data_IF_763948647101
#
_entry.id   IF_763948647101
#
_cell.length_a   1.000
_cell.length_b   1.000
_cell.length_c   1.000
_cell.angle_alpha   90.00
_cell.angle_beta   90.00
_cell.angle_gamma   90.00
#
_symmetry.space_group_name_H-M   'P 1'
#
loop_
_entity.id
_entity.type
_entity.pdbx_description
1 polymer ?
2 non-polymer ?
3 non-polymer ?
4 water ?
#
# COMPACT_ATOMS: atom_id res chain seq x y z
N UNK A 6 6.21 25.35 19.84
CA UNK A 6 5.91 25.16 18.39
C UNK A 6 4.76 24.16 18.20
N UNK A 7 3.56 24.67 17.93
CA UNK A 7 2.47 23.75 17.61
C UNK A 7 2.70 23.03 16.28
N UNK A 8 2.04 21.88 16.12
CA UNK A 8 2.39 20.96 15.05
C UNK A 8 1.14 20.25 14.53
N UNK A 9 1.14 19.91 13.24
CA UNK A 9 0.04 19.11 12.70
C UNK A 9 0.11 17.64 13.16
N UNK A 10 1.24 17.24 13.72
CA UNK A 10 1.54 15.83 13.93
C UNK A 10 1.60 15.52 15.43
N UNK A 11 1.31 14.29 15.82
CA UNK A 11 1.82 13.81 17.10
C UNK A 11 2.58 12.49 17.00
N UNK A 12 3.83 12.48 17.47
CA UNK A 12 4.66 11.28 17.49
C UNK A 12 4.26 10.32 18.61
N UNK A 13 4.35 9.02 18.34
CA UNK A 13 4.19 8.01 19.37
C UNK A 13 5.39 7.07 19.40
N UNK A 14 5.61 6.43 20.54
CA UNK A 14 6.33 5.16 20.60
C UNK A 14 5.37 4.01 20.83
N UNK A 15 5.89 2.79 20.71
CA UNK A 15 5.03 1.62 20.70
C UNK A 15 4.27 1.50 22.01
N UNK A 16 4.98 1.74 23.10
CA UNK A 16 4.40 1.92 24.43
C UNK A 16 3.11 2.75 24.37
N UNK A 17 3.25 4.01 23.96
CA UNK A 17 2.10 4.93 23.91
C UNK A 17 1.04 4.41 22.96
N UNK A 18 1.46 3.98 21.78
CA UNK A 18 0.54 3.61 20.72
C UNK A 18 -0.28 2.39 21.12
N UNK A 19 0.37 1.38 21.69
CA UNK A 19 -0.30 0.12 22.00
C UNK A 19 -1.40 0.28 23.04
N UNK A 20 -1.29 1.30 23.88
CA UNK A 20 -2.30 1.57 24.91
C UNK A 20 -3.64 1.92 24.27
N UNK A 21 -3.61 2.43 23.04
CA UNK A 21 -4.82 2.86 22.38
C UNK A 21 -5.53 1.70 21.67
N UNK A 22 -5.06 0.48 21.95
CA UNK A 22 -5.78 -0.70 21.50
C UNK A 22 -7.19 -0.79 22.10
N UNK A 23 -7.38 -0.18 23.27
CA UNK A 23 -8.49 -0.52 24.15
C UNK A 23 -8.78 -2.02 24.13
N UNK A 24 -10.02 -2.39 23.81
CA UNK A 24 -10.40 -3.79 23.89
C UNK A 24 -10.74 -4.43 22.54
N UNK A 25 -10.15 -3.88 21.48
CA UNK A 25 -10.28 -4.46 20.15
C UNK A 25 -9.81 -5.93 20.15
N UNK A 26 -10.70 -6.84 19.70
CA UNK A 26 -10.36 -8.26 19.57
C UNK A 26 -9.28 -8.53 18.52
N UNK A 27 -8.28 -9.34 18.86
CA UNK A 27 -7.42 -9.96 17.85
C UNK A 27 -8.13 -11.12 17.15
N UNK A 28 -8.28 -11.00 15.83
CA UNK A 28 -9.09 -11.97 15.11
C UNK A 28 -8.27 -12.61 13.99
N UNK A 29 -7.10 -13.13 14.34
CA UNK A 29 -6.16 -13.55 13.32
C UNK A 29 -5.09 -14.47 13.89
N UNK A 30 -4.93 -15.62 13.24
CA UNK A 30 -4.08 -16.71 13.74
C UNK A 30 -2.62 -16.49 13.37
N UNK A 31 -1.75 -17.41 13.78
CA UNK A 31 -0.38 -17.44 13.23
C UNK A 31 -0.40 -17.89 11.78
N UNK A 32 -1.24 -18.86 11.46
CA UNK A 32 -1.26 -19.41 10.12
C UNK A 32 -1.70 -18.37 9.09
N UNK A 33 -2.66 -17.54 9.48
CA UNK A 33 -3.17 -16.51 8.59
C UNK A 33 -2.15 -15.39 8.41
N UNK A 34 -1.54 -14.96 9.49
CA UNK A 34 -0.46 -13.98 9.42
C UNK A 34 0.61 -14.32 8.40
N UNK A 35 1.07 -15.57 8.49
CA UNK A 35 2.03 -16.17 7.57
C UNK A 35 1.63 -15.95 6.12
N UNK A 36 0.37 -16.19 5.80
CA UNK A 36 -0.08 -16.14 4.42
C UNK A 36 -0.06 -14.73 3.87
N UNK A 37 0.11 -13.75 4.76
CA UNK A 37 0.04 -12.36 4.31
C UNK A 37 1.43 -11.73 4.30
N UNK A 38 2.34 -12.42 4.97
CA UNK A 38 3.71 -11.94 5.20
C UNK A 38 4.56 -12.19 3.96
N UNK A 39 5.20 -11.13 3.48
CA UNK A 39 6.17 -11.26 2.39
C UNK A 39 7.57 -11.67 2.79
N UNK A 40 8.31 -12.26 1.85
CA UNK A 40 9.69 -12.66 2.08
C UNK A 40 10.52 -11.57 2.76
N UNK A 41 11.11 -11.90 3.91
CA UNK A 41 12.00 -10.98 4.60
C UNK A 41 11.31 -10.15 5.68
N UNK A 42 9.99 -10.11 5.65
CA UNK A 42 9.22 -9.35 6.62
C UNK A 42 9.13 -10.01 8.01
N UNK A 43 9.34 -9.23 9.08
CA UNK A 43 9.41 -9.78 10.42
C UNK A 43 8.12 -9.73 11.23
N UNK A 44 7.04 -9.23 10.65
CA UNK A 44 5.84 -8.95 11.41
C UNK A 44 5.34 -10.23 12.10
N UNK A 45 5.04 -10.14 13.39
CA UNK A 45 4.39 -11.25 14.10
C UNK A 45 3.10 -10.78 14.79
N UNK A 46 2.38 -11.72 15.40
CA UNK A 46 1.16 -11.39 16.13
C UNK A 46 1.31 -10.32 17.20
N UNK A 47 2.48 -10.23 17.82
CA UNK A 47 2.65 -9.13 18.77
C UNK A 47 2.47 -7.75 18.12
N UNK A 48 3.28 -7.46 17.10
CA UNK A 48 3.18 -6.23 16.31
C UNK A 48 1.76 -5.94 15.83
N UNK A 49 1.04 -6.98 15.42
CA UNK A 49 -0.36 -6.82 15.07
C UNK A 49 -1.25 -6.39 16.23
N UNK A 50 -0.92 -6.86 17.44
CA UNK A 50 -1.64 -6.47 18.64
C UNK A 50 -1.34 -5.02 19.01
N UNK A 51 -0.05 -4.66 19.02
CA UNK A 51 0.36 -3.37 19.58
C UNK A 51 0.38 -2.23 18.56
N UNK A 52 0.33 -2.58 17.28
CA UNK A 52 0.44 -1.59 16.22
C UNK A 52 -0.77 -1.59 15.30
N UNK A 53 -1.13 -2.76 14.77
CA UNK A 53 -2.23 -2.79 13.82
C UNK A 53 -3.61 -2.69 14.46
N UNK A 54 -3.71 -2.93 15.76
CA UNK A 54 -5.05 -2.99 16.35
C UNK A 54 -5.55 -1.62 16.78
N UNK A 55 -4.67 -0.77 17.32
CA UNK A 55 -5.04 0.63 17.48
C UNK A 55 -5.39 1.26 16.13
N UNK A 56 -4.56 0.98 15.13
CA UNK A 56 -4.81 1.47 13.78
C UNK A 56 -6.19 1.07 13.29
N UNK A 57 -6.56 -0.18 13.49
CA UNK A 57 -7.88 -0.61 13.04
C UNK A 57 -8.98 0.13 13.83
N UNK A 58 -8.69 0.44 15.09
CA UNK A 58 -9.65 1.17 15.91
C UNK A 58 -9.87 2.59 15.37
N UNK A 59 -8.82 3.39 15.41
CA UNK A 59 -8.76 4.66 14.68
C UNK A 59 -9.53 4.64 13.36
N UNK A 60 -9.36 3.61 12.56
CA UNK A 60 -10.07 3.62 11.28
C UNK A 60 -11.57 3.45 11.46
N UNK A 61 -11.98 2.57 12.37
CA UNK A 61 -13.40 2.31 12.62
C UNK A 61 -14.10 3.61 13.04
N UNK A 62 -13.46 4.32 13.96
CA UNK A 62 -13.91 5.61 14.46
C UNK A 62 -14.08 6.64 13.34
N UNK A 63 -13.11 6.67 12.41
CA UNK A 63 -13.14 7.62 11.32
C UNK A 63 -14.09 7.27 10.19
N UNK A 64 -14.37 5.99 9.98
CA UNK A 64 -15.30 5.58 8.92
C UNK A 64 -16.69 6.16 9.13
N UNK A 65 -17.16 6.13 10.38
CA UNK A 65 -18.49 6.63 10.72
C UNK A 65 -18.53 8.15 10.54
N UNK A 66 -17.55 8.82 11.14
CA UNK A 66 -17.39 10.27 11.06
C UNK A 66 -17.18 10.78 9.64
N UNK A 67 -16.49 10.00 8.82
CA UNK A 67 -16.32 10.37 7.42
C UNK A 67 -17.64 10.28 6.67
N UNK A 68 -18.54 9.41 7.10
CA UNK A 68 -19.87 9.32 6.49
C UNK A 68 -20.73 10.56 6.75
N UNK A 69 -20.63 11.12 7.94
CA UNK A 69 -21.35 12.35 8.28
C UNK A 69 -21.07 13.37 7.18
N UNK A 70 -19.78 13.56 6.92
CA UNK A 70 -19.28 14.51 5.96
C UNK A 70 -19.92 14.40 4.57
N UNK A 71 -20.07 13.18 4.05
CA UNK A 71 -20.71 13.04 2.74
C UNK A 71 -22.22 13.23 2.83
N UNK A 72 -22.78 12.91 3.99
CA UNK A 72 -24.22 13.07 4.21
C UNK A 72 -24.61 14.54 4.28
N UNK A 73 -23.74 15.36 4.87
CA UNK A 73 -23.97 16.80 4.94
C UNK A 73 -24.10 17.40 3.54
N UNK A 74 -23.18 17.01 2.66
CA UNK A 74 -23.24 17.48 1.28
C UNK A 74 -24.47 16.93 0.58
N UNK A 75 -24.88 15.73 0.97
CA UNK A 75 -26.10 15.15 0.43
C UNK A 75 -27.31 15.94 0.95
N UNK A 76 -27.27 16.33 2.23
CA UNK A 76 -28.37 17.04 2.84
C UNK A 76 -28.48 18.37 2.10
N UNK A 77 -27.33 19.04 1.96
CA UNK A 77 -27.25 20.29 1.21
C UNK A 77 -27.84 20.22 -0.20
N UNK A 78 -27.42 19.21 -0.96
CA UNK A 78 -27.91 19.04 -2.32
C UNK A 78 -29.37 18.62 -2.37
N UNK A 79 -29.99 18.48 -1.20
CA UNK A 79 -31.35 17.95 -1.09
C UNK A 79 -31.50 16.59 -1.76
N UNK A 80 -30.53 15.72 -1.55
CA UNK A 80 -30.47 14.45 -2.26
C UNK A 80 -31.19 13.36 -1.47
N UNK A 81 -31.73 12.35 -2.18
CA UNK A 81 -32.11 11.12 -1.50
C UNK A 81 -31.13 10.80 -0.37
N UNK A 82 -31.62 10.46 0.82
CA UNK A 82 -30.76 10.05 1.94
C UNK A 82 -30.02 8.74 1.65
N UNK A 83 -28.82 8.59 2.22
CA UNK A 83 -27.87 7.58 1.75
C UNK A 83 -28.25 6.16 2.13
N UNK A 84 -28.50 5.34 1.10
CA UNK A 84 -28.66 3.90 1.23
C UNK A 84 -27.68 3.28 2.22
N UNK A 85 -28.19 2.72 3.34
CA UNK A 85 -27.32 2.12 4.34
C UNK A 85 -26.77 0.74 3.92
N UNK A 86 -27.41 0.13 2.92
CA UNK A 86 -26.91 -1.08 2.26
C UNK A 86 -25.73 -0.81 1.32
N UNK A 87 -25.29 0.45 1.29
CA UNK A 87 -24.20 0.92 0.43
C UNK A 87 -23.89 2.41 0.67
N UNK A 88 -23.08 2.69 1.69
CA UNK A 88 -22.60 4.06 1.91
C UNK A 88 -21.47 4.42 0.95
N UNK A 89 -20.87 5.59 1.12
CA UNK A 89 -19.74 5.99 0.29
C UNK A 89 -18.45 5.29 0.72
N UNK A 90 -17.86 4.50 -0.19
CA UNK A 90 -16.73 3.64 0.15
C UNK A 90 -15.59 4.43 0.75
N UNK A 91 -15.04 3.93 1.86
CA UNK A 91 -13.87 4.52 2.52
C UNK A 91 -12.57 4.15 1.79
N UNK A 92 -11.82 5.14 1.34
CA UNK A 92 -10.61 4.84 0.60
C UNK A 92 -9.38 5.04 1.46
N UNK A 93 -8.52 4.02 1.49
CA UNK A 93 -7.28 4.08 2.25
C UNK A 93 -6.10 3.86 1.33
N UNK A 94 -5.11 4.74 1.46
CA UNK A 94 -3.94 4.65 0.61
C UNK A 94 -2.78 4.18 1.46
N UNK A 95 -1.93 3.33 0.87
CA UNK A 95 -0.77 2.80 1.56
C UNK A 95 0.44 2.92 0.63
N UNK A 96 1.45 3.65 1.10
CA UNK A 96 2.57 4.02 0.25
C UNK A 96 3.86 3.67 0.96
N UNK A 97 4.93 3.55 0.17
CA UNK A 97 6.28 3.63 0.69
C UNK A 97 7.24 3.04 -0.32
N UNK A 98 8.50 2.91 0.06
CA UNK A 98 9.51 2.39 -0.84
C UNK A 98 9.29 0.92 -1.19
N UNK A 99 9.81 0.53 -2.35
CA UNK A 99 10.08 -0.87 -2.62
C UNK A 99 10.78 -1.45 -1.41
N UNK A 100 10.35 -2.66 -1.00
CA UNK A 100 11.08 -3.46 -0.01
C UNK A 100 10.87 -3.01 1.44
N UNK A 101 9.93 -2.11 1.69
CA UNK A 101 9.82 -1.58 3.05
C UNK A 101 8.72 -2.33 3.77
N UNK A 102 8.01 -3.20 3.06
CA UNK A 102 6.94 -3.99 3.68
C UNK A 102 5.53 -3.48 3.48
N UNK A 103 5.37 -2.36 2.77
CA UNK A 103 4.06 -1.71 2.69
C UNK A 103 2.99 -2.67 2.18
N UNK A 104 3.36 -3.57 1.29
CA UNK A 104 2.40 -4.52 0.73
C UNK A 104 1.86 -5.45 1.81
N UNK A 105 2.74 -5.91 2.68
CA UNK A 105 2.35 -6.75 3.80
C UNK A 105 1.42 -5.95 4.71
N UNK A 106 1.82 -4.73 5.02
CA UNK A 106 1.01 -3.83 5.83
C UNK A 106 -0.42 -3.73 5.31
N UNK A 107 -0.59 -3.72 4.00
CA UNK A 107 -1.93 -3.46 3.46
C UNK A 107 -2.77 -4.73 3.48
N UNK A 108 -2.15 -5.85 3.12
CA UNK A 108 -2.76 -7.17 3.29
C UNK A 108 -3.20 -7.39 4.73
N UNK A 109 -2.33 -7.04 5.68
CA UNK A 109 -2.67 -7.31 7.06
C UNK A 109 -3.86 -6.43 7.41
N UNK A 110 -3.76 -5.16 7.08
CA UNK A 110 -4.83 -4.22 7.38
C UNK A 110 -6.14 -4.68 6.74
N UNK A 111 -6.06 -5.22 5.53
CA UNK A 111 -7.28 -5.76 4.91
C UNK A 111 -7.88 -6.86 5.77
N UNK A 112 -7.04 -7.70 6.33
CA UNK A 112 -7.50 -8.87 7.06
C UNK A 112 -8.24 -8.37 8.29
N UNK A 113 -7.62 -7.42 9.00
CA UNK A 113 -8.19 -6.93 10.24
C UNK A 113 -9.56 -6.30 10.03
N UNK A 114 -9.73 -5.52 8.97
CA UNK A 114 -11.00 -4.81 8.77
C UNK A 114 -12.08 -5.71 8.17
N UNK A 115 -11.69 -6.78 7.48
CA UNK A 115 -12.69 -7.69 6.94
C UNK A 115 -13.34 -8.43 8.10
N UNK A 116 -12.66 -8.44 9.23
CA UNK A 116 -13.10 -9.14 10.42
C UNK A 116 -13.65 -8.18 11.46
N UNK A 117 -14.48 -7.24 11.00
CA UNK A 117 -15.36 -6.50 11.89
C UNK A 117 -16.76 -7.08 11.83
N UNK A 118 -17.62 -6.59 12.72
CA UNK A 118 -18.99 -7.05 12.77
C UNK A 118 -19.76 -6.71 11.50
N UNK A 119 -20.75 -7.55 11.20
CA UNK A 119 -21.59 -7.40 10.01
C UNK A 119 -20.70 -7.50 8.77
N UNK A 120 -19.40 -7.60 9.01
CA UNK A 120 -18.42 -8.16 8.08
C UNK A 120 -18.31 -7.39 6.76
N UNK A 121 -17.71 -6.20 6.82
CA UNK A 121 -17.58 -5.23 5.73
C UNK A 121 -16.78 -5.77 4.54
N UNK A 122 -17.27 -5.57 3.32
CA UNK A 122 -16.51 -5.94 2.14
C UNK A 122 -15.31 -5.02 1.94
N UNK A 123 -14.12 -5.56 2.14
CA UNK A 123 -12.89 -4.77 2.16
C UNK A 123 -11.95 -5.22 1.04
N UNK A 124 -11.85 -4.40 0.00
CA UNK A 124 -11.01 -4.75 -1.15
C UNK A 124 -9.64 -4.14 -1.09
N UNK A 125 -8.68 -4.82 -1.71
CA UNK A 125 -7.29 -4.35 -1.75
C UNK A 125 -6.84 -4.40 -3.19
N UNK A 126 -6.37 -3.26 -3.69
CA UNK A 126 -5.89 -3.16 -5.07
C UNK A 126 -4.50 -2.53 -5.02
N UNK A 127 -3.54 -3.15 -5.70
CA UNK A 127 -2.19 -2.59 -5.77
C UNK A 127 -2.04 -1.87 -7.11
N UNK A 128 -1.16 -0.87 -7.17
CA UNK A 128 -1.07 -0.08 -8.37
C UNK A 128 -0.25 -0.78 -9.44
N UNK A 129 0.11 -2.03 -9.18
CA UNK A 129 0.89 -2.81 -10.14
C UNK A 129 0.10 -2.95 -11.43
N UNK A 130 -1.18 -3.30 -11.28
CA UNK A 130 -2.08 -3.49 -12.41
C UNK A 130 -2.16 -2.30 -13.35
N UNK A 131 -1.79 -1.13 -12.83
CA UNK A 131 -1.85 0.10 -13.61
C UNK A 131 -0.51 0.50 -14.22
N UNK A 132 0.52 -0.32 -14.07
CA UNK A 132 1.72 -0.10 -14.85
C UNK A 132 1.38 -0.17 -16.34
N UNK A 133 1.98 0.70 -17.14
CA UNK A 133 1.91 0.52 -18.58
C UNK A 133 2.54 -0.83 -18.89
N UNK A 134 2.01 -1.53 -19.91
CA UNK A 134 2.61 -2.77 -20.37
C UNK A 134 4.02 -2.57 -20.89
N UNK A 135 4.79 -3.64 -20.99
CA UNK A 135 6.19 -3.50 -21.35
C UNK A 135 6.36 -2.88 -22.73
N UNK A 136 5.57 -3.38 -23.67
CA UNK A 136 5.59 -2.89 -25.04
C UNK A 136 5.42 -1.37 -25.02
N UNK A 137 4.53 -0.89 -24.15
CA UNK A 137 4.21 0.53 -24.12
C UNK A 137 5.28 1.30 -23.36
N UNK A 138 5.87 0.64 -22.36
CA UNK A 138 6.98 1.26 -21.66
C UNK A 138 8.17 1.40 -22.61
N UNK A 139 8.50 0.34 -23.34
CA UNK A 139 9.56 0.42 -24.35
C UNK A 139 9.31 1.63 -25.25
N UNK A 140 8.07 1.79 -25.68
CA UNK A 140 7.75 2.88 -26.58
C UNK A 140 8.07 4.22 -25.94
N UNK A 141 7.77 4.38 -24.66
CA UNK A 141 7.98 5.65 -23.97
C UNK A 141 9.40 5.80 -23.42
N UNK A 142 10.23 4.81 -23.73
CA UNK A 142 11.59 4.74 -23.20
C UNK A 142 11.70 4.57 -21.69
N UNK A 143 10.76 3.82 -21.11
CA UNK A 143 10.60 3.76 -19.67
C UNK A 143 10.81 2.37 -19.10
N UNK A 144 11.44 1.47 -19.85
CA UNK A 144 11.69 0.13 -19.35
C UNK A 144 12.63 0.06 -18.14
N UNK A 145 13.27 1.18 -17.81
CA UNK A 145 14.13 1.23 -16.63
C UNK A 145 13.64 2.31 -15.68
N UNK A 146 12.36 2.61 -15.77
CA UNK A 146 11.75 3.56 -14.85
C UNK A 146 10.45 2.98 -14.30
N UNK A 147 10.36 1.66 -14.39
CA UNK A 147 9.26 0.95 -13.75
C UNK A 147 9.15 1.32 -12.28
N UNK A 148 8.05 1.97 -11.91
CA UNK A 148 7.81 2.31 -10.52
C UNK A 148 7.87 3.81 -10.33
N UNK A 149 8.43 4.49 -11.33
CA UNK A 149 8.37 5.95 -11.34
C UNK A 149 6.94 6.37 -11.70
N UNK A 150 6.55 7.60 -11.33
CA UNK A 150 5.18 8.02 -11.60
C UNK A 150 4.74 7.80 -13.03
N UNK A 151 5.63 8.07 -13.99
CA UNK A 151 5.25 8.12 -15.39
C UNK A 151 5.13 6.71 -16.00
N UNK A 152 5.57 5.70 -15.26
CA UNK A 152 5.43 4.32 -15.71
C UNK A 152 4.03 3.79 -15.45
N UNK A 153 3.18 4.61 -14.85
CA UNK A 153 1.79 4.24 -14.58
C UNK A 153 0.79 4.99 -15.47
N UNK A 154 -0.27 4.30 -15.86
CA UNK A 154 -1.42 4.93 -16.46
C UNK A 154 -2.22 5.56 -15.33
N UNK A 155 -1.74 6.70 -14.86
CA UNK A 155 -2.34 7.42 -13.74
C UNK A 155 -3.79 7.81 -14.01
N UNK A 156 -4.09 8.07 -15.28
CA UNK A 156 -5.44 8.43 -15.68
C UNK A 156 -6.42 7.27 -15.44
N UNK A 157 -6.01 6.06 -15.84
CA UNK A 157 -6.87 4.89 -15.66
C UNK A 157 -7.07 4.58 -14.18
N UNK A 158 -6.03 4.83 -13.40
CA UNK A 158 -6.05 4.60 -11.96
C UNK A 158 -7.03 5.54 -11.28
N UNK A 159 -6.95 6.80 -11.68
CA UNK A 159 -7.89 7.82 -11.21
C UNK A 159 -9.31 7.48 -11.64
N UNK A 160 -9.51 7.03 -12.87
CA UNK A 160 -10.83 6.58 -13.31
C UNK A 160 -11.36 5.46 -12.43
N UNK A 161 -10.48 4.53 -12.07
CA UNK A 161 -10.85 3.38 -11.24
C UNK A 161 -11.31 3.77 -9.86
N UNK A 162 -10.49 4.55 -9.16
CA UNK A 162 -10.80 4.87 -7.77
C UNK A 162 -12.00 5.80 -7.75
N UNK A 163 -12.10 6.64 -8.79
CA UNK A 163 -13.19 7.58 -8.88
C UNK A 163 -14.45 6.78 -9.12
N UNK A 164 -14.35 5.82 -10.04
CA UNK A 164 -15.48 4.92 -10.23
C UNK A 164 -15.95 4.31 -8.93
N UNK A 165 -15.03 3.77 -8.14
CA UNK A 165 -15.43 3.03 -6.94
C UNK A 165 -16.06 3.97 -5.90
N UNK A 166 -15.39 5.08 -5.63
CA UNK A 166 -15.80 5.93 -4.53
C UNK A 166 -17.11 6.64 -4.85
N UNK A 167 -17.36 6.89 -6.13
CA UNK A 167 -18.62 7.48 -6.58
C UNK A 167 -19.83 6.55 -6.49
N UNK A 168 -19.61 5.28 -6.16
CA UNK A 168 -20.70 4.35 -5.86
C UNK A 168 -21.07 3.46 -7.02
N UNK A 169 -20.18 3.31 -7.99
CA UNK A 169 -20.39 2.35 -9.08
C UNK A 169 -20.56 0.90 -8.58
N UNK A 170 -21.23 0.07 -9.36
CA UNK A 170 -21.57 -1.28 -8.91
C UNK A 170 -20.35 -2.17 -9.08
N UNK A 171 -19.58 -1.86 -10.12
CA UNK A 171 -18.32 -2.57 -10.39
C UNK A 171 -17.31 -1.73 -11.16
N UNK A 172 -16.03 -1.96 -10.87
CA UNK A 172 -14.94 -1.33 -11.61
C UNK A 172 -13.83 -2.36 -11.82
N UNK A 173 -13.13 -2.26 -12.95
CA UNK A 173 -12.12 -3.24 -13.32
C UNK A 173 -10.74 -2.62 -13.35
N UNK A 174 -9.76 -3.37 -12.86
CA UNK A 174 -8.36 -2.97 -12.90
C UNK A 174 -7.62 -4.07 -13.63
N UNK A 175 -6.62 -3.72 -14.44
CA UNK A 175 -5.81 -4.78 -15.01
C UNK A 175 -4.90 -5.42 -13.96
N UNK A 176 -4.18 -6.46 -14.35
CA UNK A 176 -3.46 -7.30 -13.39
C UNK A 176 -2.03 -7.52 -13.85
N UNK A 177 -1.08 -7.42 -12.93
CA UNK A 177 0.33 -7.53 -13.28
C UNK A 177 0.89 -8.89 -12.86
N UNK A 178 1.68 -9.52 -13.73
CA UNK A 178 2.44 -10.71 -13.33
C UNK A 178 3.87 -10.37 -12.93
N UNK A 179 4.25 -10.71 -11.70
CA UNK A 179 5.62 -10.53 -11.24
C UNK A 179 6.56 -11.57 -11.86
N UNK A 180 6.08 -12.80 -11.94
CA UNK A 180 6.69 -13.83 -12.76
C UNK A 180 7.16 -13.33 -14.12
N UNK A 181 6.22 -12.86 -14.94
CA UNK A 181 6.53 -12.44 -16.31
C UNK A 181 6.95 -10.96 -16.45
N UNK A 182 6.86 -10.19 -15.38
CA UNK A 182 7.38 -8.83 -15.44
C UNK A 182 6.54 -7.96 -16.37
N UNK A 183 5.29 -8.34 -16.59
CA UNK A 183 4.43 -7.61 -17.51
C UNK A 183 2.97 -7.72 -17.11
N UNK A 184 2.14 -6.90 -17.75
CA UNK A 184 0.70 -6.93 -17.52
C UNK A 184 0.15 -8.18 -18.20
N UNK A 185 -0.85 -8.81 -17.59
CA UNK A 185 -1.38 -10.07 -18.09
C UNK A 185 -2.53 -9.82 -19.07
N UNK A 186 -2.31 -10.19 -20.34
CA UNK A 186 -3.36 -10.05 -21.34
C UNK A 186 -4.66 -10.66 -20.81
N UNK A 187 -5.73 -9.87 -20.77
CA UNK A 187 -7.06 -10.40 -20.54
C UNK A 187 -7.46 -10.45 -19.06
N UNK A 188 -6.49 -10.26 -18.18
CA UNK A 188 -6.72 -10.48 -16.75
C UNK A 188 -7.41 -9.24 -16.22
N UNK A 189 -8.43 -9.42 -15.38
CA UNK A 189 -8.99 -8.28 -14.70
C UNK A 189 -9.24 -8.58 -13.23
N UNK A 190 -9.01 -7.57 -12.39
CA UNK A 190 -9.48 -7.60 -11.02
C UNK A 190 -10.76 -6.79 -10.97
N UNK A 191 -11.80 -7.33 -10.33
CA UNK A 191 -13.11 -6.72 -10.37
C UNK A 191 -13.53 -6.38 -8.95
N UNK A 192 -13.89 -5.12 -8.74
CA UNK A 192 -14.17 -4.60 -7.40
C UNK A 192 -15.60 -4.08 -7.41
N UNK A 193 -16.40 -4.54 -6.46
CA UNK A 193 -17.85 -4.39 -6.53
C UNK A 193 -18.33 -3.64 -5.30
N UNK A 194 -18.47 -2.32 -5.40
CA UNK A 194 -19.00 -1.50 -4.32
C UNK A 194 -18.57 -1.97 -2.93
N UNK A 195 -17.26 -2.09 -2.68
CA UNK A 195 -16.76 -2.41 -1.35
C UNK A 195 -17.18 -1.35 -0.34
N UNK A 196 -17.02 -1.64 0.95
CA UNK A 196 -17.27 -0.65 1.99
C UNK A 196 -15.96 0.11 2.23
N UNK A 197 -14.87 -0.62 2.08
CA UNK A 197 -13.54 -0.07 2.23
C UNK A 197 -12.72 -0.55 1.03
N UNK A 198 -11.95 0.36 0.46
CA UNK A 198 -11.01 -0.01 -0.60
C UNK A 198 -9.66 0.47 -0.15
N UNK A 199 -8.69 -0.46 -0.17
CA UNK A 199 -7.33 -0.09 0.13
C UNK A 199 -6.53 -0.08 -1.15
N UNK A 200 -5.77 0.98 -1.35
CA UNK A 200 -5.00 1.14 -2.57
C UNK A 200 -3.55 1.28 -2.18
N UNK A 201 -2.73 0.38 -2.70
CA UNK A 201 -1.35 0.26 -2.24
C UNK A 201 -0.39 0.37 -3.41
N UNK A 202 0.60 1.24 -3.25
CA UNK A 202 1.52 1.54 -4.33
C UNK A 202 2.59 2.49 -3.85
N UNK A 203 3.68 2.58 -4.60
CA UNK A 203 4.79 3.50 -4.35
C UNK A 203 4.35 4.95 -4.25
N UNK A 204 3.58 5.39 -5.24
CA UNK A 204 3.34 6.82 -5.37
C UNK A 204 1.92 7.25 -5.06
N UNK A 205 1.11 6.34 -4.51
CA UNK A 205 -0.30 6.63 -4.37
C UNK A 205 -0.52 7.98 -3.67
N UNK A 206 0.47 8.45 -2.91
CA UNK A 206 0.26 9.68 -2.15
C UNK A 206 0.64 10.94 -2.91
N UNK A 207 1.10 10.76 -4.14
CA UNK A 207 1.52 11.87 -4.96
C UNK A 207 0.43 12.91 -5.16
N UNK A 208 0.86 14.14 -5.38
CA UNK A 208 -0.04 15.23 -5.72
C UNK A 208 0.39 15.89 -7.03
N UNK A 209 -0.49 16.69 -7.63
CA UNK A 209 -0.23 17.21 -8.97
C UNK A 209 -1.19 18.25 -9.50
N UNK A 210 -0.91 18.73 -10.72
CA UNK A 210 -1.67 19.81 -11.35
C UNK A 210 -3.03 19.27 -11.77
N UNK A 211 -3.38 18.08 -11.31
CA UNK A 211 -4.71 17.56 -11.59
C UNK A 211 -5.20 16.84 -10.34
N UNK A 212 -6.50 16.64 -10.25
CA UNK A 212 -7.04 15.88 -9.12
C UNK A 212 -6.48 14.47 -9.26
N UNK A 213 -5.89 13.95 -8.19
CA UNK A 213 -5.33 12.62 -8.24
C UNK A 213 -5.90 11.70 -7.17
N UNK A 214 -5.47 10.45 -7.24
CA UNK A 214 -5.94 9.41 -6.33
C UNK A 214 -5.74 9.75 -4.85
N UNK A 215 -4.68 10.50 -4.53
CA UNK A 215 -4.47 10.92 -3.14
C UNK A 215 -5.52 11.91 -2.67
N UNK A 216 -6.21 12.57 -3.59
CA UNK A 216 -7.26 13.51 -3.22
C UNK A 216 -8.55 12.78 -2.85
N UNK A 217 -8.64 11.51 -3.22
CA UNK A 217 -9.79 10.70 -2.80
C UNK A 217 -9.56 9.91 -1.52
N UNK A 218 -8.36 9.91 -0.96
CA UNK A 218 -8.12 9.09 0.22
C UNK A 218 -8.84 9.71 1.41
N UNK A 219 -9.54 8.88 2.18
CA UNK A 219 -10.07 9.31 3.46
C UNK A 219 -9.06 9.06 4.58
N UNK A 220 -8.08 8.20 4.31
CA UNK A 220 -7.04 7.86 5.27
C UNK A 220 -5.84 7.34 4.50
N UNK A 221 -4.64 7.65 4.96
CA UNK A 221 -3.45 7.18 4.27
C UNK A 221 -2.39 6.71 5.25
N UNK A 222 -1.57 5.77 4.80
CA UNK A 222 -0.50 5.18 5.58
C UNK A 222 0.76 5.28 4.76
N UNK A 223 1.88 5.62 5.42
CA UNK A 223 3.17 5.60 4.76
C UNK A 223 4.10 4.81 5.67
N UNK A 224 4.64 3.73 5.14
CA UNK A 224 5.54 2.86 5.87
C UNK A 224 6.97 3.34 5.62
N UNK A 225 7.69 3.66 6.69
CA UNK A 225 8.95 4.39 6.59
C UNK A 225 10.11 3.62 7.21
N UNK A 226 11.33 3.92 6.79
CA UNK A 226 12.51 3.41 7.47
C UNK A 226 13.72 4.19 6.98
N UNK A 227 14.82 4.20 7.73
CA UNK A 227 16.06 4.81 7.23
C UNK A 227 16.44 4.23 5.87
N UNK A 228 16.86 5.11 4.98
CA UNK A 228 17.15 4.71 3.61
C UNK A 228 18.16 3.57 3.45
N UNK A 229 19.17 3.50 4.33
CA UNK A 229 20.20 2.48 4.20
C UNK A 229 19.69 1.13 4.66
N UNK A 230 18.76 1.16 5.62
CA UNK A 230 18.11 -0.07 6.02
C UNK A 230 17.33 -0.66 4.86
N UNK A 231 16.61 0.17 4.12
CA UNK A 231 15.76 -0.34 3.04
C UNK A 231 16.65 -0.93 1.95
N UNK A 232 17.82 -0.32 1.74
CA UNK A 232 18.71 -0.83 0.73
C UNK A 232 19.13 -2.23 1.16
N UNK A 233 19.42 -2.34 2.45
CA UNK A 233 19.83 -3.63 3.02
C UNK A 233 18.71 -4.63 2.85
N UNK A 234 17.48 -4.27 3.22
CA UNK A 234 16.38 -5.22 3.07
C UNK A 234 16.22 -5.63 1.60
N UNK A 235 16.45 -4.66 0.71
CA UNK A 235 16.22 -4.91 -0.71
C UNK A 235 17.29 -5.85 -1.26
N UNK A 236 18.53 -5.61 -0.86
CA UNK A 236 19.65 -6.42 -1.34
C UNK A 236 19.54 -7.84 -0.81
N UNK A 237 19.27 -7.94 0.49
CA UNK A 237 19.10 -9.22 1.13
C UNK A 237 17.96 -9.99 0.45
N UNK A 238 16.85 -9.33 0.16
CA UNK A 238 15.70 -10.06 -0.36
C UNK A 238 15.99 -10.49 -1.80
N UNK A 239 16.81 -9.73 -2.49
CA UNK A 239 17.24 -10.10 -3.83
C UNK A 239 18.07 -11.37 -3.80
N UNK A 240 19.04 -11.46 -2.88
CA UNK A 240 19.84 -12.68 -2.74
C UNK A 240 18.93 -13.86 -2.42
N UNK A 241 17.96 -13.61 -1.53
CA UNK A 241 17.05 -14.67 -1.07
C UNK A 241 16.24 -15.25 -2.21
N UNK A 242 15.97 -14.42 -3.22
CA UNK A 242 15.00 -14.81 -4.23
C UNK A 242 15.62 -15.72 -5.27
N UNK A 243 16.94 -15.80 -5.25
CA UNK A 243 17.65 -16.79 -6.06
C UNK A 243 17.10 -18.21 -5.89
N UNK A 244 16.61 -18.53 -4.71
CA UNK A 244 16.07 -19.87 -4.51
C UNK A 244 14.55 -19.90 -4.36
N UNK A 245 13.90 -18.75 -4.38
CA UNK A 245 12.45 -18.74 -4.48
C UNK A 245 12.05 -18.36 -5.91
N UNK A 246 11.75 -17.08 -6.13
CA UNK A 246 11.09 -16.68 -7.37
C UNK A 246 11.97 -16.83 -8.61
N UNK A 247 13.24 -16.43 -8.55
CA UNK A 247 14.14 -16.53 -9.69
C UNK A 247 14.43 -17.98 -10.06
N UNK A 248 14.14 -18.88 -9.11
CA UNK A 248 14.47 -20.30 -9.27
C UNK A 248 13.59 -20.93 -10.34
N UNK A 249 12.40 -20.36 -10.52
CA UNK A 249 11.45 -20.77 -11.52
C UNK A 249 11.99 -20.51 -12.93
N UNK A 250 12.11 -21.56 -13.76
CA UNK A 250 12.66 -21.33 -15.10
C UNK A 250 11.78 -20.38 -15.90
N UNK A 251 10.53 -20.23 -15.47
CA UNK A 251 9.60 -19.30 -16.11
C UNK A 251 9.90 -17.84 -15.80
N UNK A 252 10.57 -17.61 -14.68
CA UNK A 252 10.74 -16.25 -14.17
C UNK A 252 11.48 -15.40 -15.18
N UNK A 253 10.98 -14.20 -15.40
CA UNK A 253 11.67 -13.27 -16.28
C UNK A 253 13.10 -13.04 -15.79
N UNK A 254 13.36 -13.30 -14.51
CA UNK A 254 14.68 -13.05 -13.95
C UNK A 254 15.45 -14.31 -13.56
N UNK A 255 15.13 -15.43 -14.18
CA UNK A 255 15.79 -16.71 -13.92
C UNK A 255 17.32 -16.65 -13.97
N UNK A 256 17.88 -15.79 -14.82
CA UNK A 256 19.32 -15.73 -14.95
C UNK A 256 19.98 -15.26 -13.66
N UNK A 257 19.18 -14.69 -12.76
CA UNK A 257 19.72 -14.22 -11.50
C UNK A 257 19.96 -15.35 -10.50
N UNK A 258 19.26 -16.47 -10.68
CA UNK A 258 19.38 -17.61 -9.76
C UNK A 258 20.83 -18.11 -9.67
N UNK A 259 21.57 -18.00 -10.76
CA UNK A 259 22.92 -18.57 -10.85
C UNK A 259 24.01 -17.61 -10.41
N UNK A 260 23.63 -16.43 -9.92
CA UNK A 260 24.58 -15.44 -9.45
C UNK A 260 25.19 -15.87 -8.11
N UNK A 261 26.46 -15.53 -7.94
CA UNK A 261 27.12 -15.69 -6.64
C UNK A 261 26.61 -14.64 -5.67
N UNK A 262 26.80 -14.89 -4.37
CA UNK A 262 26.44 -13.86 -3.40
C UNK A 262 26.91 -12.49 -3.86
N UNK A 263 28.17 -12.36 -4.24
CA UNK A 263 28.71 -11.03 -4.50
C UNK A 263 28.31 -10.51 -5.89
N UNK A 264 28.15 -11.40 -6.85
CA UNK A 264 27.55 -10.99 -8.11
C UNK A 264 26.14 -10.43 -7.89
N UNK A 265 25.42 -11.01 -6.94
CA UNK A 265 24.02 -10.70 -6.69
C UNK A 265 23.93 -9.41 -5.90
N UNK A 266 24.88 -9.24 -4.99
CA UNK A 266 24.98 -7.99 -4.24
C UNK A 266 25.28 -6.87 -5.24
N UNK A 267 26.16 -7.14 -6.20
CA UNK A 267 26.51 -6.12 -7.17
C UNK A 267 25.30 -5.73 -8.02
N UNK A 268 24.61 -6.74 -8.56
CA UNK A 268 23.42 -6.48 -9.35
C UNK A 268 22.36 -5.74 -8.53
N UNK A 269 22.12 -6.17 -7.30
CA UNK A 269 21.04 -5.60 -6.49
C UNK A 269 21.35 -4.14 -6.16
N UNK A 270 22.63 -3.87 -5.89
CA UNK A 270 23.04 -2.52 -5.53
C UNK A 270 22.86 -1.57 -6.70
N UNK A 271 23.12 -2.07 -7.90
CA UNK A 271 23.02 -1.24 -9.10
C UNK A 271 21.57 -0.93 -9.44
N UNK A 272 20.67 -1.89 -9.24
CA UNK A 272 19.25 -1.62 -9.42
C UNK A 272 18.75 -0.64 -8.36
N UNK A 273 19.15 -0.85 -7.11
CA UNK A 273 18.85 0.13 -6.07
C UNK A 273 19.29 1.53 -6.48
N UNK A 274 20.51 1.65 -7.00
CA UNK A 274 21.11 2.96 -7.19
C UNK A 274 20.49 3.63 -8.41
N UNK A 275 20.15 2.84 -9.43
CA UNK A 275 19.71 3.43 -10.68
C UNK A 275 18.20 3.58 -10.78
N UNK A 276 17.46 2.83 -9.97
CA UNK A 276 16.01 2.88 -10.03
C UNK A 276 15.35 3.18 -8.68
N UNK A 277 15.52 2.28 -7.72
CA UNK A 277 14.67 2.35 -6.54
C UNK A 277 15.05 3.49 -5.61
N UNK A 278 16.35 3.77 -5.51
CA UNK A 278 16.75 4.85 -4.62
C UNK A 278 16.23 6.18 -5.18
N UNK A 279 16.48 6.45 -6.47
CA UNK A 279 16.09 7.75 -6.99
C UNK A 279 14.57 7.97 -6.92
N UNK A 280 13.81 6.93 -7.21
CA UNK A 280 12.37 7.02 -7.06
C UNK A 280 11.98 7.37 -5.62
N UNK A 281 12.63 6.73 -4.64
CA UNK A 281 12.25 6.91 -3.25
C UNK A 281 12.51 8.36 -2.84
N UNK A 282 13.72 8.84 -3.18
CA UNK A 282 14.10 10.21 -2.86
C UNK A 282 13.30 11.28 -3.61
N UNK A 283 13.09 11.08 -4.91
CA UNK A 283 12.55 12.13 -5.75
C UNK A 283 11.02 12.17 -5.68
N UNK A 284 10.40 11.01 -5.54
CA UNK A 284 8.95 10.91 -5.62
C UNK A 284 8.25 10.39 -4.38
N UNK A 285 8.71 9.30 -3.79
CA UNK A 285 7.99 8.70 -2.67
C UNK A 285 8.10 9.48 -1.37
N UNK A 286 9.33 9.85 -1.00
CA UNK A 286 9.56 10.49 0.30
C UNK A 286 8.91 11.87 0.40
N UNK A 287 8.87 12.62 -0.72
CA UNK A 287 8.18 13.91 -0.65
C UNK A 287 6.68 13.78 -0.38
N UNK A 288 6.14 12.58 -0.44
CA UNK A 288 4.70 12.42 -0.15
C UNK A 288 4.44 12.09 1.31
N UNK A 289 5.50 11.74 2.03
CA UNK A 289 5.35 11.35 3.44
C UNK A 289 4.66 12.39 4.32
N UNK A 290 5.02 13.67 4.16
CA UNK A 290 4.43 14.68 5.03
C UNK A 290 2.90 14.72 5.02
N UNK A 291 2.26 14.20 3.97
CA UNK A 291 0.80 14.25 3.90
C UNK A 291 0.07 13.04 4.46
N UNK A 292 0.82 11.99 4.81
CA UNK A 292 0.20 10.74 5.23
C UNK A 292 -0.49 10.90 6.58
N UNK A 293 -1.66 10.30 6.73
CA UNK A 293 -2.34 10.33 8.02
C UNK A 293 -1.46 9.73 9.12
N UNK A 294 -0.87 8.57 8.84
CA UNK A 294 -0.05 7.86 9.82
C UNK A 294 1.21 7.34 9.15
N UNK A 295 2.36 7.72 9.69
CA UNK A 295 3.61 7.08 9.30
C UNK A 295 4.00 5.95 10.26
N UNK A 296 4.32 4.77 9.69
CA UNK A 296 4.81 3.68 10.51
C UNK A 296 6.30 3.54 10.35
N UNK A 297 7.04 3.94 11.38
CA UNK A 297 8.50 3.98 11.33
C UNK A 297 9.14 2.67 11.80
N UNK A 298 9.95 2.07 10.92
CA UNK A 298 10.56 0.77 11.18
C UNK A 298 12.04 0.89 11.52
N UNK A 299 12.45 0.20 12.58
CA UNK A 299 13.87 0.10 12.91
C UNK A 299 14.57 -0.88 11.97
N UNK A 300 15.90 -0.84 11.99
CA UNK A 300 16.71 -1.74 11.16
C UNK A 300 16.32 -3.22 11.15
N UNK A 301 15.49 -3.65 12.09
CA UNK A 301 15.08 -5.05 12.13
C UNK A 301 13.68 -5.30 11.58
N UNK A 302 13.03 -4.25 11.07
CA UNK A 302 11.71 -4.33 10.43
C UNK A 302 10.59 -3.99 11.42
N UNK A 303 11.01 -3.82 12.66
CA UNK A 303 10.11 -3.66 13.80
C UNK A 303 9.52 -2.24 13.78
N UNK A 304 8.19 -2.13 13.83
CA UNK A 304 7.64 -0.78 13.90
C UNK A 304 7.72 -0.28 15.34
N UNK A 305 8.58 0.70 15.60
CA UNK A 305 8.78 1.20 16.96
C UNK A 305 8.38 2.65 17.22
N UNK A 306 8.19 3.44 16.17
CA UNK A 306 7.65 4.79 16.31
C UNK A 306 6.52 5.05 15.31
N UNK A 307 5.62 5.96 15.64
CA UNK A 307 4.51 6.32 14.76
C UNK A 307 4.27 7.82 14.75
N UNK A 308 3.92 8.37 13.57
CA UNK A 308 3.57 9.79 13.47
C UNK A 308 2.14 9.94 12.94
N UNK A 309 1.28 10.55 13.75
CA UNK A 309 -0.11 10.73 13.34
C UNK A 309 -0.39 12.20 13.01
N UNK A 310 -1.22 12.40 11.99
CA UNK A 310 -1.69 13.74 11.63
C UNK A 310 -2.93 13.99 12.45
N UNK A 311 -2.84 14.92 13.41
CA UNK A 311 -4.05 15.35 14.05
C UNK A 311 -4.68 16.54 13.34
N UNK A 312 -3.87 17.24 12.54
CA UNK A 312 -4.36 18.21 11.57
C UNK A 312 -3.90 17.83 10.18
#
# INVERSE_FOLDING_TARGET
MSRLSEPSPYVEFDRRQWRALRMSTPLALTEEELVGLRGLGEQIDLLEVEEVYLPLARLIHLQVAARQRLFAATAEFLGEPQQNPDRPVPFIIGVAGSVAVGKSTTARVLQALLARWDHHPRVDLVTTDGFLYPNAELQRRNLMHRKGFPESYNRRALMRFVTSVKSGSDYACAPVYSHLHYDIIPGAEQVVRHPDILILEGLNVLQTGPTLMVSDLFDFSLYVDARIEDIEQWYVSRFLAMRTTAFADPESHFHHYAAFSDSQAVVAAREIWRTINRPNLVENILPTRPRATLVLRKDADHSINRLRLRKL
#
